data_IF_090119457054
#
_entry.id   IF_090119457054
#
_cell.length_a   1.000
_cell.length_b   1.000
_cell.length_c   1.000
_cell.angle_alpha   90.00
_cell.angle_beta   90.00
_cell.angle_gamma   90.00
#
_symmetry.space_group_name_H-M   'P 1'
#
loop_
_entity.id
_entity.type
_entity.pdbx_description
1 polymer ?
#
# COMPACT_ATOMS: atom_id res chain seq x y z
N UNK A 1 -10.47 -3.13 -10.84
CA UNK A 1 -9.89 -2.82 -12.26
C UNK A 1 -8.84 -3.76 -12.58
N UNK A 2 -9.17 -4.42 -14.09
CA UNK A 2 -8.24 -5.41 -14.53
C UNK A 2 -6.49 -4.93 -14.73
N UNK A 3 -5.68 -5.97 -13.93
CA UNK A 3 -4.66 -5.96 -14.20
C UNK A 3 -3.52 -6.45 -15.94
N UNK A 4 -4.32 -7.03 -16.79
CA UNK A 4 -4.24 -7.71 -18.06
C UNK A 4 -5.68 -7.02 -18.64
N UNK A 5 -5.46 -6.47 -19.71
CA UNK A 5 -6.38 -6.48 -20.27
C UNK A 5 -6.44 -6.97 -21.79
N UNK A 6 -7.64 -7.74 -22.44
CA UNK A 6 -7.28 -8.93 -23.48
C UNK A 6 -7.00 -9.16 -24.60
N UNK A 7 -6.30 -7.83 -25.14
CA UNK A 7 -5.38 -7.95 -25.96
C UNK A 7 -3.74 -8.85 -25.73
N UNK A 8 -3.30 -8.25 -24.13
CA UNK A 8 -2.43 -8.83 -23.95
C UNK A 8 -2.35 -10.28 -23.07
N UNK A 9 -3.42 -10.77 -23.22
CA UNK A 9 -3.48 -12.38 -22.87
C UNK A 9 -2.61 -13.03 -23.73
N UNK A 10 -2.70 -13.30 -24.56
CA UNK A 10 -1.33 -14.15 -25.44
C UNK A 10 0.18 -13.60 -25.01
N UNK A 11 0.18 -12.81 -25.08
CA UNK A 11 1.62 -12.67 -23.98
C UNK A 11 2.27 -13.08 -22.96
N UNK A 12 1.02 -12.83 -22.09
CA UNK A 12 1.62 -13.49 -20.90
C UNK A 12 0.81 -15.42 -20.67
N UNK A 13 0.56 -15.68 -22.08
CA UNK A 13 0.34 -17.59 -21.75
C UNK A 13 -1.16 -17.73 -21.88
N UNK A 14 -2.09 -16.91 -21.57
CA UNK A 14 -3.61 -16.89 -21.67
C UNK A 14 -3.78 -17.25 -22.59
N UNK A 15 -5.40 -17.81 -23.50
CA UNK A 15 -6.34 -18.19 -24.43
C UNK A 15 -6.64 -16.28 -24.70
N UNK A 16 -6.66 -16.53 -25.71
CA UNK A 16 -7.46 -15.03 -26.11
C UNK A 16 -8.87 -14.98 -25.68
N UNK A 17 -9.58 -16.40 -25.21
CA UNK A 17 -10.95 -16.89 -25.13
C UNK A 17 -11.26 -16.79 -24.08
N UNK A 18 -10.18 -16.53 -23.25
CA UNK A 18 -9.94 -16.28 -21.78
C UNK A 18 -11.32 -15.35 -20.68
N UNK A 19 -12.01 -16.55 -20.39
CA UNK A 19 -13.82 -15.32 -19.64
C UNK A 19 -12.92 -14.39 -18.74
N UNK A 20 -12.76 -12.72 -19.02
CA UNK A 20 -12.51 -11.55 -18.33
C UNK A 20 -12.73 -11.53 -17.41
N UNK A 21 -14.12 -12.29 -16.49
CA UNK A 21 -14.19 -12.15 -14.96
C UNK A 21 -13.04 -12.89 -14.10
N UNK A 22 -12.48 -14.23 -14.71
CA UNK A 22 -11.39 -14.67 -14.37
C UNK A 22 -9.86 -13.65 -13.96
N UNK A 23 -9.78 -12.87 -15.01
CA UNK A 23 -9.14 -11.74 -14.61
C UNK A 23 -8.91 -10.63 -13.67
N UNK A 24 -10.91 -10.38 -13.64
CA UNK A 24 -11.14 -9.17 -12.39
C UNK A 24 -10.88 -10.33 -10.87
N UNK A 25 -11.49 -11.13 -10.62
CA UNK A 25 -11.23 -12.13 -9.72
C UNK A 25 -9.64 -12.49 -9.25
N UNK A 26 -8.94 -12.26 -10.03
CA UNK A 26 -7.25 -12.28 -10.43
C UNK A 26 -6.46 -10.73 -10.04
N UNK A 27 -7.09 -10.15 -10.48
CA UNK A 27 -6.85 -8.84 -9.98
C UNK A 27 -7.06 -8.51 -8.05
N UNK A 28 -8.64 -8.79 -8.23
CA UNK A 28 -9.32 -8.57 -6.63
C UNK A 28 -8.07 -9.23 -5.87
N UNK A 29 -8.11 -10.33 -5.83
CA UNK A 29 -6.60 -11.17 -4.96
C UNK A 29 -5.64 -10.32 -4.61
N UNK A 30 -4.95 -9.70 -6.12
CA UNK A 30 -3.76 -9.21 -5.89
C UNK A 30 -3.72 -8.04 -4.78
N UNK A 31 -5.16 -7.41 -5.63
CA UNK A 31 -5.07 -6.08 -4.39
C UNK A 31 -5.06 -6.13 -3.11
N UNK A 32 -5.99 -7.50 -2.92
CA UNK A 32 -6.60 -7.96 -1.43
C UNK A 32 -4.83 -8.48 -0.52
N UNK A 33 -4.19 -9.27 -1.50
CA UNK A 33 -2.58 -9.54 -1.38
C UNK A 33 -1.39 -8.49 -0.88
N UNK A 34 -2.27 -7.51 -1.57
CA UNK A 34 -0.87 -6.11 -1.39
C UNK A 34 -1.42 -5.50 -0.45
N UNK A 35 -2.58 -5.50 0.10
CA UNK A 35 -3.22 -4.22 0.93
C UNK A 35 -3.45 -3.41 0.46
N UNK A 36 -4.31 -3.41 -0.31
CA UNK A 36 -4.61 -2.00 -1.06
C UNK A 36 -5.67 -1.75 -1.50
N UNK A 37 -6.01 -0.89 -1.84
CA UNK A 37 -7.47 -0.72 -2.95
C UNK A 37 -6.94 -1.01 -4.31
N UNK A 38 -6.31 -0.81 -4.81
CA UNK A 38 -5.53 -1.15 -6.28
C UNK A 38 -4.32 -0.63 -6.17
N UNK A 39 -3.37 -1.66 -7.28
CA UNK A 39 -1.78 -1.04 -7.64
C UNK A 39 -2.12 0.34 -8.51
N UNK A 40 -3.22 0.57 -9.08
CA UNK A 40 -3.18 1.88 -9.84
C UNK A 40 -3.41 2.99 -9.19
N UNK A 41 -3.37 4.14 -9.85
CA UNK A 41 -3.01 5.43 -9.20
C UNK A 41 -4.05 6.15 -8.29
N UNK A 42 -3.87 5.83 -7.00
CA UNK A 42 -5.21 6.40 -6.14
C UNK A 42 -4.90 7.14 -5.16
N UNK A 43 -5.70 7.88 -4.25
CA UNK A 43 -5.95 8.46 -3.40
C UNK A 43 -5.82 8.14 -1.87
N UNK A 44 -4.73 8.45 -1.26
CA UNK A 44 -4.94 7.86 0.50
C UNK A 44 -4.84 9.07 1.15
N UNK A 45 -5.68 8.53 2.53
CA UNK A 45 -5.44 9.27 3.67
C UNK A 45 -5.05 8.60 4.92
N UNK A 46 -3.48 8.88 5.05
CA UNK A 46 -2.78 8.57 6.66
C UNK A 46 -2.54 9.64 7.44
N UNK A 47 -2.97 8.90 8.67
CA UNK A 47 -2.52 9.47 9.84
C UNK A 47 -1.05 8.83 10.57
N UNK A 48 -0.39 9.31 10.79
CA UNK A 48 1.18 8.57 11.03
C UNK A 48 1.39 9.90 12.41
N UNK A 49 1.89 9.28 13.61
CA UNK A 49 2.96 9.47 14.65
C UNK A 49 4.19 9.85 14.48
N UNK A 50 4.75 10.81 14.68
CA UNK A 50 6.35 10.90 14.64
C UNK A 50 6.72 10.89 16.28
N UNK A 51 8.26 10.02 16.51
CA UNK A 51 8.44 9.96 17.85
C UNK A 51 9.26 11.75 17.63
N UNK A 52 9.60 11.73 18.67
CA UNK A 52 9.70 13.46 19.38
C UNK A 52 11.42 13.59 18.79
N UNK A 53 11.63 15.18 18.02
CA UNK A 53 13.13 15.07 17.35
C UNK A 53 12.87 14.75 15.83
N UNK A 54 11.82 13.49 15.54
CA UNK A 54 12.05 12.82 14.17
C UNK A 54 11.08 14.04 13.44
N UNK A 55 11.66 14.14 11.89
CA UNK A 55 11.50 15.00 10.70
C UNK A 55 11.27 14.05 9.77
N UNK A 56 11.36 13.04 9.11
CA UNK A 56 11.19 12.19 8.20
C UNK A 56 10.52 11.34 8.82
N UNK A 57 9.04 11.28 7.84
CA UNK A 57 7.62 10.04 8.36
C UNK A 57 7.94 9.47 6.92
N UNK A 58 7.64 8.04 6.85
CA UNK A 58 7.40 7.09 5.89
C UNK A 58 6.20 7.07 5.94
N UNK A 59 5.43 6.87 4.24
CA UNK A 59 4.07 6.20 3.99
C UNK A 59 4.20 5.28 3.39
N UNK A 60 3.01 4.34 3.78
CA UNK A 60 2.51 3.06 3.46
C UNK A 60 2.22 2.71 2.22
N UNK A 61 2.31 3.50 1.08
CA UNK A 61 1.40 3.37 -0.68
C UNK A 61 2.66 3.83 -0.92
N UNK A 62 3.20 3.19 -2.00
CA UNK A 62 4.03 3.63 -2.69
C UNK A 62 3.96 2.90 -4.41
N UNK A 63 4.75 3.60 -5.16
CA UNK A 63 5.07 4.75 -5.17
C UNK A 63 4.18 5.68 -5.49
N UNK A 64 4.76 7.22 -4.96
CA UNK A 64 4.19 8.38 -4.68
C UNK A 64 3.99 8.84 -6.39
N UNK A 65 2.98 8.30 -6.91
CA UNK A 65 2.68 8.95 -8.17
C UNK A 65 1.54 10.11 -8.41
N UNK A 66 1.60 11.28 -8.77
CA UNK A 66 0.76 12.79 -8.76
C UNK A 66 -0.50 11.93 -10.21
N UNK A 67 -1.71 12.17 -9.75
CA UNK A 67 -2.46 12.09 -10.78
C UNK A 67 -2.85 13.56 -11.55
N UNK A 68 -2.78 13.01 -12.98
CA UNK A 68 -2.86 14.43 -13.57
C UNK A 68 -4.32 15.18 -13.86
N UNK A 69 -4.06 15.94 -13.66
CA UNK A 69 -3.51 17.38 -14.08
C UNK A 69 -2.55 17.73 -13.00
N UNK A 70 -2.73 17.28 -11.90
CA UNK A 70 -1.65 17.66 -10.77
C UNK A 70 -0.26 17.15 -11.08
N UNK A 71 0.79 18.03 -10.40
CA UNK A 71 1.95 17.81 -10.81
C UNK A 71 3.09 17.17 -9.33
N UNK A 72 2.11 17.25 -8.06
CA UNK A 72 2.32 16.69 -7.25
C UNK A 72 1.62 15.88 -6.20
N UNK A 73 2.17 14.74 -5.78
CA UNK A 73 1.42 13.74 -5.20
C UNK A 73 1.10 14.07 -3.97
N UNK A 74 1.63 15.22 -3.10
CA UNK A 74 0.77 15.33 -2.06
C UNK A 74 -0.39 16.34 -2.32
N UNK A 75 -1.44 15.91 -1.80
CA UNK A 75 -2.92 16.74 -1.59
C UNK A 75 -3.22 17.69 -1.00
N UNK A 76 -3.25 17.07 0.67
CA UNK A 76 -2.92 18.24 1.16
C UNK A 76 -2.51 17.49 2.34
N UNK A 77 -1.82 18.40 3.79
CA UNK A 77 -1.01 18.08 4.81
C UNK A 77 -1.98 18.85 6.23
N UNK A 78 -2.09 17.90 6.99
CA UNK A 78 -2.39 19.06 8.52
C UNK A 78 -1.38 18.24 9.31
N UNK A 79 -0.98 18.57 10.31
CA UNK A 79 0.03 18.60 11.42
C UNK A 79 -0.50 19.21 12.85
N UNK A 80 -0.12 18.26 13.97
CA UNK A 80 -0.48 18.88 15.34
C UNK A 80 0.22 18.51 16.18
N UNK A 81 0.70 18.82 17.65
CA UNK A 81 1.20 18.11 18.80
C UNK A 81 -0.31 17.42 19.59
N UNK A 82 0.12 16.09 18.97
CA UNK A 82 -0.68 14.92 19.60
C UNK A 82 -0.04 14.59 21.36
N UNK A 83 -0.95 14.72 22.30
CA UNK A 83 -0.74 14.32 23.57
C UNK A 83 0.23 13.27 24.11
N UNK A 84 1.35 13.02 24.74
CA UNK A 84 2.41 12.24 25.23
C UNK A 84 1.86 11.22 25.20
N UNK A 85 2.12 9.88 24.71
CA UNK A 85 1.87 8.65 25.29
C UNK A 85 2.38 8.12 26.77
N UNK A 86 1.62 7.68 27.64
CA UNK A 86 2.17 7.07 28.95
C UNK A 86 3.30 6.22 28.61
N UNK A 87 4.50 6.53 28.68
CA UNK A 87 5.94 5.77 28.56
C UNK A 87 6.92 6.69 27.81
N UNK A 88 6.33 8.37 27.10
CA UNK A 88 7.11 8.71 26.62
C UNK A 88 7.78 9.66 27.71
N UNK A 89 9.23 10.49 27.70
CA UNK A 89 9.97 10.63 28.72
C UNK A 89 9.39 11.73 29.50
N UNK A 90 9.52 11.63 30.79
CA UNK A 90 9.24 11.68 31.84
C UNK A 90 9.49 13.82 31.87
N UNK A 91 10.68 14.06 31.23
CA UNK A 91 10.84 15.55 31.11
C UNK A 91 10.15 16.17 29.98
N UNK A 92 9.87 15.16 28.80
CA UNK A 92 8.62 15.69 27.96
C UNK A 92 7.74 16.04 28.69
N UNK A 93 6.99 15.79 29.25
CA UNK A 93 5.65 15.64 30.16
C UNK A 93 5.53 17.19 30.79
N UNK A 94 6.65 17.53 31.56
CA UNK A 94 6.17 18.77 32.46
C UNK A 94 6.22 20.06 31.28
N UNK A 95 7.16 19.77 29.94
CA UNK A 95 6.91 20.70 28.88
C UNK A 95 5.42 20.56 28.52
N UNK A 96 5.15 19.33 28.06
CA UNK A 96 3.48 19.46 27.63
C UNK A 96 2.99 19.74 28.49
N UNK A 97 2.91 19.80 30.09
CA UNK A 97 1.53 20.21 30.59
C UNK A 97 1.32 22.01 30.49
N UNK A 98 2.71 22.49 30.70
CA UNK A 98 2.82 23.92 30.06
C UNK A 98 2.72 24.39 28.72
N UNK A 99 2.70 23.71 27.74
CA UNK A 99 2.48 23.89 26.73
C UNK A 99 0.92 23.80 26.41
N UNK A 100 0.02 22.73 27.68
CA UNK A 100 -1.43 22.82 27.18
C UNK A 100 -1.62 24.13 28.19
N UNK A 101 -1.26 24.08 29.05
CA UNK A 101 -1.96 25.25 30.04
C UNK A 101 -1.82 26.67 29.24
N UNK A 102 -1.09 26.78 27.48
CA UNK A 102 -1.00 27.61 26.63
C UNK A 102 -1.80 27.54 25.50
N UNK A 103 -2.79 26.50 25.54
CA UNK A 103 -3.54 25.74 24.74
C UNK A 103 -3.08 25.55 22.90
N UNK A 104 -1.33 25.20 22.90
CA UNK A 104 -0.63 24.86 22.01
C UNK A 104 -1.34 23.38 21.27
N UNK A 105 -1.50 22.53 22.45
CA UNK A 105 -1.42 20.63 21.75
C UNK A 105 -2.98 20.98 21.76
N UNK A 106 -3.55 19.75 19.99
CA UNK A 106 -4.35 19.54 19.97
C UNK A 106 -5.02 19.85 18.19
N UNK A 107 -4.60 21.70 17.63
CA UNK A 107 -5.32 21.98 16.98
C UNK A 107 -4.66 21.39 15.93
N UNK A 108 -5.30 21.38 14.80
CA UNK A 108 -5.05 20.80 13.23
C UNK A 108 -4.73 22.26 12.62
N UNK A 109 -2.97 22.20 12.51
CA UNK A 109 -3.01 23.20 11.85
C UNK A 109 -2.45 23.05 10.14
N UNK A 110 -2.83 23.44 9.11
CA UNK A 110 -2.83 23.37 7.96
C UNK A 110 -1.19 23.33 7.26
N UNK A 111 -0.68 22.13 6.72
CA UNK A 111 0.33 22.91 6.13
C UNK A 111 0.22 22.96 4.59
N UNK A 112 1.30 23.78 4.09
CA UNK A 112 1.50 23.66 2.55
C UNK A 112 2.07 22.84 2.17
N UNK A 113 1.66 21.74 1.29
CA UNK A 113 2.77 20.75 0.86
C UNK A 113 3.61 21.11 -0.19
N UNK A 114 3.15 22.07 -0.47
CA UNK A 114 4.83 22.92 -1.98
C UNK A 114 6.08 23.04 -1.11
N UNK A 115 6.03 23.26 0.61
CA UNK A 115 7.30 23.38 0.93
C UNK A 115 7.42 22.62 1.52
N UNK A 116 6.71 21.11 1.32
CA UNK A 116 7.39 19.52 1.99
C UNK A 116 8.08 18.79 0.86
N UNK A 117 9.13 18.55 1.24
CA UNK A 117 10.45 17.92 0.62
C UNK A 117 10.36 16.37 0.78
N UNK A 118 9.63 15.64 -0.08
CA UNK A 118 9.17 14.11 -0.14
C UNK A 118 10.45 13.22 -1.68
N UNK A 119 10.61 11.77 -1.15
CA UNK A 119 11.33 10.96 -1.80
C UNK A 119 9.80 10.13 -2.84
N UNK A 120 10.24 10.10 -3.68
CA UNK A 120 8.75 9.18 -4.56
C UNK A 120 8.78 7.52 -4.40
N UNK A 121 9.86 7.34 -4.41
CA UNK A 121 10.35 5.55 -4.28
C UNK A 121 10.24 4.94 -2.83
N UNK A 122 11.14 5.91 -2.07
CA UNK A 122 10.82 5.60 -0.58
C UNK A 122 9.24 6.14 0.37
N UNK A 123 9.02 6.79 -0.07
CA UNK A 123 8.01 7.20 0.52
C UNK A 123 7.91 8.24 1.60
N UNK A 124 9.40 8.81 1.71
CA UNK A 124 9.90 9.24 3.18
C UNK A 124 9.44 11.00 2.82
N UNK A 125 9.01 11.78 3.61
CA UNK A 125 8.68 12.78 3.63
C UNK A 125 9.22 13.58 4.85
N UNK A 126 9.95 15.16 4.64
CA UNK A 126 10.32 15.70 5.54
C UNK A 126 9.44 16.56 6.30
N UNK A 127 9.23 16.74 7.18
CA UNK A 127 8.29 17.56 8.02
C UNK A 127 8.64 19.21 8.02
N UNK A 128 7.95 20.16 8.09
CA UNK A 128 8.21 21.69 8.12
C UNK A 128 8.32 21.71 9.86
N UNK A 129 8.84 22.19 10.78
CA UNK A 129 9.20 22.98 11.92
C UNK A 129 7.73 24.20 12.02
N UNK A 130 7.84 23.98 13.29
CA UNK A 130 6.74 25.28 13.69
C UNK A 130 7.62 26.77 13.65
N UNK A 131 7.20 27.42 14.11
CA UNK A 131 8.09 28.96 14.10
C UNK A 131 8.99 28.95 15.25
N UNK A 132 8.68 28.28 16.34
CA UNK A 132 9.52 27.98 17.33
C UNK A 132 11.06 26.99 17.01
N UNK A 133 10.57 26.29 15.63
CA UNK A 133 11.61 25.14 15.60
C UNK A 133 11.23 23.54 16.01
N UNK A 134 9.90 23.43 16.57
CA UNK A 134 9.46 21.70 16.88
C UNK A 134 8.97 21.53 16.32
N UNK A 135 9.24 20.10 15.72
CA UNK A 135 8.77 19.11 14.96
C UNK A 135 6.92 19.17 15.59
N UNK A 136 6.12 18.68 14.48
CA UNK A 136 4.64 18.06 14.88
C UNK A 136 5.15 16.18 15.36
N UNK A 137 4.30 16.42 16.19
CA UNK A 137 4.34 15.11 16.84
C UNK A 137 2.93 13.76 15.51
N UNK A 138 2.18 14.67 15.18
CA UNK A 138 1.18 13.93 14.39
C UNK A 138 0.72 14.50 12.89
N UNK A 139 0.77 13.60 12.19
CA UNK A 139 0.49 14.41 10.57
C UNK A 139 -0.37 13.65 10.09
N UNK A 140 -1.45 14.06 9.45
CA UNK A 140 -2.57 13.67 8.75
C UNK A 140 -2.35 13.96 7.25
N UNK A 141 -1.95 13.13 6.48
CA UNK A 141 -1.50 13.51 5.22
C UNK A 141 -2.72 13.21 3.97
N UNK A 142 -2.66 13.46 2.70
CA UNK A 142 -4.00 12.90 1.43
C UNK A 142 -2.80 13.18 0.17
N UNK A 143 -2.16 11.84 -0.25
CA UNK A 143 -1.25 11.97 -1.14
C UNK A 143 -1.96 11.04 -2.16
N UNK A 144 -1.30 10.80 -3.61
CA UNK A 144 -1.91 9.98 -4.40
C UNK A 144 -0.51 8.77 -4.65
N UNK A 145 -0.95 7.73 -4.98
CA UNK A 145 -0.11 6.86 -4.79
C UNK A 145 -0.29 5.42 -5.87
N UNK A 146 0.29 5.11 -6.71
CA UNK A 146 0.19 3.77 -7.11
C UNK A 146 1.02 3.76 -8.75
N UNK A 147 0.62 3.28 -9.68
CA UNK A 147 1.13 2.78 -10.84
C UNK A 147 0.49 3.19 -12.07
N UNK A 148 0.55 4.03 -13.14
CA UNK A 148 -0.26 4.16 -14.10
C UNK A 148 0.07 3.72 -15.09
N UNK A 149 1.27 2.81 -15.35
CA UNK A 149 1.62 1.08 -16.05
C UNK A 149 2.35 0.57 -14.97
N UNK A 150 1.21 -0.64 -15.09
CA UNK A 150 1.42 -1.76 -14.07
C UNK A 150 2.75 -2.47 -14.66
N UNK A 151 3.59 -2.95 -13.72
CA UNK A 151 5.24 -3.60 -13.48
C UNK A 151 4.31 -5.05 -14.01
N UNK A 152 5.31 -5.27 -14.97
CA UNK A 152 5.03 -6.31 -15.67
C UNK A 152 5.28 -7.69 -14.55
N UNK A 153 5.93 -8.07 -13.66
CA UNK A 153 5.84 -8.59 -12.45
C UNK A 153 4.41 -8.86 -11.99
N UNK A 154 3.87 -7.66 -11.89
CA UNK A 154 1.92 -7.71 -11.41
C UNK A 154 1.00 -8.11 -12.86
N UNK A 155 1.22 -8.21 -14.00
CA UNK A 155 0.83 -9.04 -15.00
C UNK A 155 1.02 -10.02 -14.89
N UNK A 156 2.42 -10.59 -14.86
CA UNK A 156 2.82 -12.09 -14.73
C UNK A 156 1.72 -13.08 -13.77
N UNK A 157 1.83 -12.62 -12.52
CA UNK A 157 1.40 -12.35 -10.92
C UNK A 157 -0.36 -13.10 -11.65
N UNK A 158 -1.03 -12.22 -12.11
CA UNK A 158 -2.62 -11.61 -12.19
C UNK A 158 -2.69 -13.36 -13.70
N UNK A 159 -1.51 -13.55 -14.65
CA UNK A 159 -2.03 -14.36 -15.51
C UNK A 159 -1.55 -15.76 -14.34
N UNK A 160 -0.59 -15.83 -13.86
CA UNK A 160 -0.43 -17.11 -13.38
C UNK A 160 -1.44 -17.63 -12.31
N UNK A 161 -2.32 -16.38 -11.48
CA UNK A 161 -3.34 -17.00 -10.90
C UNK A 161 -4.73 -17.47 -11.65
N UNK A 162 -4.77 -16.44 -13.29
CA UNK A 162 -5.50 -17.11 -13.68
C UNK A 162 -5.43 -18.35 -13.75
N UNK A 163 -4.19 -18.87 -14.64
CA UNK A 163 -3.83 -20.08 -15.13
C UNK A 163 -3.94 -21.16 -13.73
N UNK A 164 -3.82 -20.69 -12.88
CA UNK A 164 -3.87 -21.75 -11.67
C UNK A 164 -5.35 -22.05 -11.44
N UNK A 165 -6.22 -20.89 -11.79
CA UNK A 165 -7.84 -20.95 -11.20
C UNK A 165 -8.20 -22.20 -12.19
N UNK A 166 -7.85 -22.08 -13.05
CA UNK A 166 -8.43 -22.65 -14.60
C UNK A 166 -8.00 -24.32 -14.36
N UNK A 167 -6.53 -24.22 -13.98
CA UNK A 167 -5.94 -25.93 -13.95
C UNK A 167 -6.66 -26.42 -12.60
N UNK A 168 -7.07 -25.83 -11.58
CA UNK A 168 -7.73 -26.52 -10.71
C UNK A 168 -9.39 -26.39 -10.48
N UNK A 169 -9.95 -27.07 -11.05
CA UNK A 169 -11.58 -27.06 -11.16
C UNK A 169 -12.18 -27.34 -10.14
N UNK A 170 -11.38 -28.31 -8.99
CA UNK A 170 -11.75 -28.47 -7.48
C UNK A 170 -10.81 -28.15 -6.44
N UNK A 171 -10.67 -26.64 -6.54
CA UNK A 171 -9.75 -25.95 -5.30
C UNK A 171 -10.03 -26.67 -3.83
N UNK A 172 -10.78 -27.26 -3.60
CA UNK A 172 -11.08 -28.18 -2.26
C UNK A 172 -10.33 -29.31 -1.89
N UNK A 173 -9.92 -30.44 -3.61
CA UNK A 173 -9.60 -31.62 -3.31
C UNK A 173 -8.05 -31.36 -3.25
N UNK A 174 -7.58 -31.89 -2.12
CA UNK A 174 -6.06 -31.96 -1.88
C UNK A 174 -5.40 -33.28 -2.46
N UNK A 175 -6.44 -34.18 -2.18
CA UNK A 175 -5.98 -35.72 -3.19
C UNK A 175 -7.38 -36.18 -3.68
N UNK A 176 -7.00 -37.04 -4.62
CA UNK A 176 -7.70 -37.32 -5.32
C UNK A 176 -6.84 -39.13 -5.81
N UNK A 177 -7.81 -39.97 -5.54
CA UNK A 177 -7.52 -41.10 -5.80
C UNK A 177 -8.19 -41.82 -6.29
N UNK A 178 -7.38 -42.51 -7.81
CA UNK A 178 -8.28 -43.08 -9.17
C UNK A 178 -8.10 -44.74 -8.92
N UNK A 179 -9.11 -45.44 -9.34
CA UNK A 179 -9.38 -46.40 -8.83
C UNK A 179 -8.16 -47.74 -9.40
N UNK A 180 -7.02 -47.45 -10.35
CA UNK A 180 -5.72 -48.08 -10.37
C UNK A 180 -4.74 -47.71 -9.35
N UNK A 181 -5.40 -47.14 -7.97
CA UNK A 181 -4.08 -46.83 -6.93
C UNK A 181 -3.29 -45.68 -7.73
N UNK A 182 -3.53 -44.35 -8.78
CA UNK A 182 -3.09 -43.11 -9.27
C UNK A 182 -3.60 -42.62 -7.68
N UNK A 183 -2.35 -41.86 -7.23
CA UNK A 183 -2.56 -40.52 -6.43
C UNK A 183 -2.21 -39.24 -7.07
N UNK A 184 -3.42 -38.84 -7.47
CA UNK A 184 -3.10 -37.21 -8.33
C UNK A 184 -3.09 -36.09 -6.62
N UNK A 185 -2.08 -35.25 -6.87
CA UNK A 185 -1.81 -34.41 -6.19
C UNK A 185 -2.07 -33.32 -6.62
N UNK A 186 -3.33 -32.43 -6.06
CA UNK A 186 -2.62 -30.79 -6.79
C UNK A 186 -1.84 -29.34 -6.07
N UNK A 187 -1.34 -29.14 -6.83
CA UNK A 187 0.07 -28.31 -6.41
C UNK A 187 0.22 -27.66 -5.29
N UNK A 188 -1.50 -27.03 -4.78
CA UNK A 188 -1.50 -25.88 -4.30
C UNK A 188 -2.99 -25.58 -3.32
N UNK A 189 -3.20 -25.57 -1.95
CA UNK A 189 -4.05 -25.24 -0.92
C UNK A 189 -4.42 -23.84 -1.73
N UNK A 190 -3.85 -22.78 -2.58
CA UNK A 190 -4.54 -21.33 -2.41
C UNK A 190 -4.11 -21.20 -3.97
N UNK A 191 -4.85 -20.72 -4.77
CA UNK A 191 -4.59 -20.03 -6.08
C UNK A 191 -3.28 -19.32 -5.77
N UNK A 192 -2.99 -18.59 -4.50
CA UNK A 192 -1.45 -17.82 -4.38
C UNK A 192 -0.68 -18.94 -3.92
N UNK A 193 0.10 -18.81 -5.10
CA UNK A 193 1.54 -19.81 -4.79
C UNK A 193 2.90 -18.99 -4.48
N UNK A 194 3.82 -19.66 -3.94
CA UNK A 194 4.86 -18.80 -3.71
C UNK A 194 5.62 -18.08 -4.82
N UNK A 195 5.29 -18.41 -5.96
CA UNK A 195 5.92 -18.35 -6.76
C UNK A 195 5.32 -16.37 -7.26
N UNK A 196 3.90 -16.77 -6.82
CA UNK A 196 3.03 -15.40 -7.30
C UNK A 196 3.29 -14.50 -5.87
N UNK A 197 3.39 -14.86 -4.65
CA UNK A 197 4.20 -14.45 -3.54
C UNK A 197 4.97 -13.84 -3.50
N UNK A 198 6.37 -14.01 -4.13
CA UNK A 198 7.81 -13.62 -4.34
C UNK A 198 7.22 -12.73 -5.72
N UNK A 199 6.36 -12.37 -6.33
CA UNK A 199 6.44 -11.52 -7.71
C UNK A 199 5.57 -10.29 -6.87
N UNK A 200 5.04 -10.56 -5.77
CA UNK A 200 3.95 -9.49 -5.61
C UNK A 200 4.55 -8.53 -4.43
N UNK A 201 5.63 -9.48 -4.14
CA UNK A 201 6.31 -8.89 -2.45
C UNK A 201 6.69 -7.81 -2.29
N UNK A 202 7.30 -6.91 -3.57
CA UNK A 202 7.79 -5.79 -3.57
C UNK A 202 6.41 -4.47 -4.00
N UNK A 203 5.35 -5.16 -3.76
CA UNK A 203 4.11 -4.14 -3.76
C UNK A 203 3.27 -4.40 -2.70
N UNK A 204 3.56 -5.16 -1.68
CA UNK A 204 3.00 -5.21 -0.68
C UNK A 204 3.13 -3.94 -0.22
N UNK A 205 1.67 -3.38 0.61
CA UNK A 205 2.20 -2.38 1.42
C UNK A 205 2.62 -2.76 2.96
N UNK A 206 3.64 -2.12 3.04
CA UNK A 206 4.34 -2.41 4.70
C UNK A 206 3.85 -1.04 5.48
N UNK A 207 3.13 -1.31 6.80
CA UNK A 207 2.65 -0.38 7.23
C UNK A 207 3.98 -0.33 8.05
N UNK A 208 4.74 1.26 8.34
CA UNK A 208 5.63 1.83 9.44
C UNK A 208 4.74 2.48 10.43
N UNK A 209 4.61 2.24 11.51
CA UNK A 209 4.14 2.99 12.47
C UNK A 209 3.71 1.59 14.06
#
# INVERSE_FOLDING_TARGET
MNYLQPSEYELYGLPPTTNVAWVTAASAMIDAHCRRITLAINQYTERLRTESGQRPVQLTYLPLSALPPAISPLVSARARYATPRRGDLDYEADLWDVALAFGIPGTWVNIDVTVMDYFPETGEITLPVNVMGWAFTEIELIYTAGFETFPNPVMVACAQLVKNAQATPALNVKKNVVPDGMQLWYFSDSLMDATVQELLAPFVARRVG
#
